data_IF_296219254298
#
_entry.id   IF_296219254298
#
_cell.length_a   1.000
_cell.length_b   1.000
_cell.length_c   1.000
_cell.angle_alpha   90.00
_cell.angle_beta   90.00
_cell.angle_gamma   90.00
#
_symmetry.space_group_name_H-M   'P 1'
#
loop_
_entity.id
_entity.type
_entity.pdbx_description
1 polymer ?
#
# COMPACT_ATOMS: atom_id res chain seq x y z
N UNK A 1 -7.89 -21.33 41.99
CA UNK A 1 -8.00 -19.78 41.37
C UNK A 1 -6.36 -19.25 40.66
N UNK A 2 -5.57 -20.48 40.25
CA UNK A 2 -4.38 -20.53 39.92
C UNK A 2 -4.70 -21.02 38.25
N UNK A 3 -5.72 -22.01 37.87
CA UNK A 3 -6.65 -22.48 36.96
C UNK A 3 -7.36 -21.48 36.02
N UNK A 4 -8.05 -20.32 36.59
CA UNK A 4 -8.48 -19.22 36.23
C UNK A 4 -7.81 -17.72 35.74
N UNK A 5 -6.80 -17.88 36.49
CA UNK A 5 -5.91 -16.75 35.77
C UNK A 5 -5.04 -17.05 34.94
N UNK A 6 -5.07 -18.31 34.38
CA UNK A 6 -4.66 -18.46 33.12
C UNK A 6 -5.46 -18.36 31.68
N UNK A 7 -6.76 -19.23 31.92
CA UNK A 7 -7.82 -19.07 31.20
C UNK A 7 -8.03 -17.21 30.95
N UNK A 8 -8.06 -16.15 31.86
CA UNK A 8 -8.47 -14.77 31.52
C UNK A 8 -7.22 -14.35 30.99
N UNK A 9 -5.81 -14.80 31.39
CA UNK A 9 -4.80 -13.83 30.11
C UNK A 9 -4.72 -14.37 29.01
N UNK A 10 -5.16 -15.87 28.40
CA UNK A 10 -5.81 -15.99 26.90
C UNK A 10 -6.37 -15.24 26.25
N UNK A 11 -7.57 -14.99 27.20
CA UNK A 11 -8.89 -14.54 26.38
C UNK A 11 -8.48 -12.91 26.44
N UNK A 12 -7.23 -12.48 27.10
CA UNK A 12 -7.41 -10.93 26.97
C UNK A 12 -6.46 -10.95 25.66
N UNK A 13 -5.45 -11.79 25.78
CA UNK A 13 -4.26 -11.64 24.49
C UNK A 13 -5.39 -12.10 23.16
N UNK A 14 -6.66 -12.69 22.79
CA UNK A 14 -7.66 -12.62 21.93
C UNK A 14 -8.16 -12.00 21.77
N UNK A 15 -8.55 -10.89 22.54
CA UNK A 15 -9.65 -9.54 22.72
C UNK A 15 -8.66 -8.26 21.91
N UNK A 16 -7.96 -8.71 22.72
CA UNK A 16 -7.04 -7.37 22.42
C UNK A 16 -5.77 -7.48 20.77
N UNK A 17 -5.75 -8.89 20.27
CA UNK A 17 -5.72 -8.82 18.72
C UNK A 17 -6.62 -8.75 17.77
N UNK A 18 -7.92 -9.42 18.61
CA UNK A 18 -9.19 -9.00 17.91
C UNK A 18 -9.45 -7.43 17.36
N UNK A 19 -8.87 -6.54 18.26
CA UNK A 19 -9.66 -4.83 18.54
C UNK A 19 -8.49 -4.63 17.30
N UNK A 20 -7.01 -5.08 17.13
CA UNK A 20 -6.18 -4.28 16.60
C UNK A 20 -6.39 -4.58 14.87
N UNK A 21 -7.13 -5.61 14.49
CA UNK A 21 -7.18 -5.51 13.20
C UNK A 21 -8.80 -4.67 12.91
N UNK A 22 -9.85 -3.73 13.67
CA UNK A 22 -10.77 -3.59 13.80
C UNK A 22 -10.29 -1.88 13.30
N UNK A 23 -9.02 -1.58 13.61
CA UNK A 23 -8.23 -0.18 13.38
C UNK A 23 -7.47 -0.37 12.02
N UNK A 24 -7.03 -0.80 11.71
CA UNK A 24 -5.71 -0.91 10.84
C UNK A 24 -6.76 -0.83 9.15
N UNK A 25 -7.40 -0.98 9.02
CA UNK A 25 -8.80 -1.68 7.65
C UNK A 25 -8.84 -0.52 6.80
N UNK A 26 -7.92 0.82 6.80
CA UNK A 26 -7.14 1.32 6.04
C UNK A 26 -6.40 1.09 4.69
N UNK A 27 -6.89 -0.65 4.20
CA UNK A 27 -6.56 -0.57 2.64
C UNK A 27 -7.12 0.01 1.74
N UNK A 28 -5.35 0.47 1.25
CA UNK A 28 -5.61 1.22 0.29
C UNK A 28 -5.79 0.06 -0.75
N UNK A 29 -7.10 0.47 -1.72
CA UNK A 29 -7.45 -0.26 -2.81
C UNK A 29 -6.48 -0.32 -3.88
N UNK A 30 -6.14 -1.53 -4.40
CA UNK A 30 -5.31 -1.60 -5.28
C UNK A 30 -5.48 -0.86 -6.68
N UNK A 31 -4.95 -0.30 -7.85
CA UNK A 31 -5.60 0.07 -8.59
C UNK A 31 -6.58 -0.80 -9.47
N UNK A 32 -7.38 -0.62 -10.19
CA UNK A 32 -8.07 -1.52 -10.91
C UNK A 32 -6.91 -1.98 -12.54
N UNK A 33 -7.07 -2.82 -13.27
CA UNK A 33 -6.56 -2.79 -14.65
C UNK A 33 -6.72 -1.83 -15.91
N UNK A 34 -7.95 -1.77 -15.24
CA UNK A 34 -8.43 -0.12 -16.07
C UNK A 34 -8.14 1.31 -15.71
N UNK A 35 -7.71 1.19 -14.48
CA UNK A 35 -7.33 2.42 -13.66
C UNK A 35 -5.65 2.33 -13.94
N UNK A 36 -4.87 1.32 -14.23
CA UNK A 36 -3.63 1.64 -14.63
C UNK A 36 -3.46 1.54 -16.15
N UNK A 37 -3.99 0.87 -16.73
CA UNK A 37 -4.38 0.94 -18.23
C UNK A 37 -4.94 2.55 -19.01
N UNK A 38 -5.51 3.56 -18.42
CA UNK A 38 -5.70 4.40 -18.63
C UNK A 38 -4.12 5.55 -17.80
N UNK A 39 -3.99 4.84 -16.79
CA UNK A 39 -2.75 5.54 -16.05
C UNK A 39 -1.48 5.70 -17.27
N UNK A 40 -1.14 4.77 -18.02
CA UNK A 40 -0.41 4.64 -19.01
C UNK A 40 -0.22 5.19 -20.01
N UNK A 41 -2.21 5.22 -20.39
CA UNK A 41 -1.76 6.36 -21.95
C UNK A 41 -1.44 7.70 -21.12
N UNK A 42 -2.32 8.48 -19.60
CA UNK A 42 -1.84 9.85 -19.85
C UNK A 42 -0.22 9.59 -19.86
N UNK A 43 0.72 8.86 -19.06
CA UNK A 43 2.07 8.83 -19.03
C UNK A 43 2.78 8.92 -20.10
N UNK A 44 1.99 8.04 -21.28
CA UNK A 44 3.00 8.04 -22.83
C UNK A 44 2.50 10.06 -23.16
N UNK A 45 1.59 10.04 -22.72
CA UNK A 45 0.87 11.63 -23.61
C UNK A 45 1.47 12.81 -22.93
N UNK A 46 1.62 12.78 -21.77
CA UNK A 46 2.32 13.78 -20.96
C UNK A 46 3.46 13.90 -20.05
N UNK A 47 3.87 12.71 -20.02
CA UNK A 47 5.04 12.55 -18.82
C UNK A 47 6.50 11.76 -19.68
N UNK A 48 5.96 10.95 -20.41
CA UNK A 48 6.89 9.97 -20.65
C UNK A 48 8.33 10.75 -21.48
N UNK A 49 7.75 11.90 -22.35
CA UNK A 49 8.90 12.86 -23.00
C UNK A 49 9.97 13.12 -22.44
N UNK A 50 9.50 13.57 -21.04
CA UNK A 50 10.58 13.86 -20.12
C UNK A 50 11.13 13.04 -19.43
N UNK A 51 9.77 12.20 -18.35
CA UNK A 51 10.66 11.09 -17.44
C UNK A 51 11.02 10.12 -18.19
N UNK A 52 10.94 9.61 -19.64
CA UNK A 52 11.66 8.81 -20.14
C UNK A 52 10.25 7.46 -20.16
N UNK A 53 10.47 6.15 -20.91
CA UNK A 53 8.76 5.67 -21.23
C UNK A 53 9.14 4.75 -20.11
N UNK A 54 10.10 4.43 -19.82
CA UNK A 54 9.97 3.51 -18.15
C UNK A 54 9.79 4.38 -16.91
N UNK A 55 10.22 5.31 -16.86
CA UNK A 55 10.20 6.29 -16.04
C UNK A 55 11.72 6.33 -15.18
N UNK A 56 13.16 5.98 -16.33
CA UNK A 56 14.03 6.26 -15.75
C UNK A 56 14.74 8.08 -15.67
N UNK A 57 13.77 8.86 -16.46
CA UNK A 57 14.18 9.97 -16.54
C UNK A 57 15.68 10.71 -16.88
N UNK A 58 16.40 11.32 -17.25
CA UNK A 58 17.45 12.17 -17.62
C UNK A 58 18.37 12.52 -16.30
N UNK A 59 19.66 11.68 -15.73
CA UNK A 59 20.32 12.18 -14.67
C UNK A 59 20.63 13.68 -15.04
N UNK A 60 20.88 14.73 -13.97
CA UNK A 60 20.53 16.19 -14.06
C UNK A 60 20.03 17.27 -14.72
N UNK A 61 19.13 16.28 -15.59
CA UNK A 61 17.60 17.19 -16.27
C UNK A 61 16.51 16.97 -15.93
N UNK A 62 15.90 15.34 -15.87
CA UNK A 62 14.55 15.32 -15.98
C UNK A 62 14.90 14.05 -14.56
N UNK A 63 14.10 14.19 -13.67
CA UNK A 63 14.20 12.91 -12.36
C UNK A 63 13.57 11.89 -12.61
N UNK A 64 13.90 10.62 -12.17
CA UNK A 64 13.27 9.93 -12.50
C UNK A 64 11.96 9.57 -11.28
N UNK A 65 11.14 8.77 -12.28
CA UNK A 65 9.57 8.45 -11.66
C UNK A 65 9.74 7.07 -10.73
N UNK A 66 10.71 6.00 -11.51
CA UNK A 66 10.69 5.04 -11.02
C UNK A 66 10.81 4.26 -9.85
N UNK A 67 10.13 4.15 -9.45
CA UNK A 67 10.42 3.62 -7.54
C UNK A 67 11.09 2.10 -7.02
#
# INVERSE_FOLDING_TARGET
MKTYRWLTLSAAIVITVLEAWLFTGASASQPSDDAVGRGQTLYSSYCGACHQPNGEGMAGVFPPLKG
#
